data_IF_134801194345
#
_entry.id   IF_134801194345
#
_cell.length_a   1.000
_cell.length_b   1.000
_cell.length_c   1.000
_cell.angle_alpha   90.00
_cell.angle_beta   90.00
_cell.angle_gamma   90.00
#
_symmetry.space_group_name_H-M   'P 1'
#
loop_
_entity.id
_entity.type
_entity.pdbx_description
1 polymer ?
#
# COMPACT_ATOMS: atom_id res chain seq x y z
N UNK A 1 -18.32 -24.52 2.87
CA UNK A 1 -17.92 -24.39 1.58
C UNK A 1 -17.91 -22.38 1.70
N UNK A 2 -17.26 -21.68 1.97
CA UNK A 2 -17.24 -20.63 2.93
C UNK A 2 -17.41 -19.33 1.52
N UNK A 3 -17.80 -18.17 1.53
CA UNK A 3 -18.06 -17.42 0.57
C UNK A 3 -17.02 -16.07 0.26
N UNK A 4 -15.76 -16.52 0.67
CA UNK A 4 -15.26 -15.48 0.31
C UNK A 4 -14.19 -15.26 -0.45
N UNK A 5 -14.65 -16.09 -1.41
CA UNK A 5 -13.63 -15.77 -2.96
C UNK A 5 -14.36 -14.71 -4.08
N UNK A 6 -15.33 -13.67 -3.78
CA UNK A 6 -16.28 -13.27 -4.59
C UNK A 6 -16.07 -11.85 -4.48
N UNK A 7 -14.70 -11.09 -4.09
CA UNK A 7 -14.69 -9.65 -4.41
C UNK A 7 -13.04 -9.36 -5.18
N UNK A 8 -12.26 -10.04 -6.05
CA UNK A 8 -11.35 -9.70 -6.91
C UNK A 8 -11.16 -9.54 -8.41
N UNK A 9 -11.61 -8.25 -8.67
CA UNK A 9 -12.04 -8.01 -10.34
C UNK A 9 -10.59 -7.93 -10.94
N UNK A 10 -9.62 -8.59 -11.85
CA UNK A 10 -9.26 -8.64 -13.11
C UNK A 10 -7.63 -7.87 -12.51
N UNK A 11 -6.97 -8.45 -11.29
CA UNK A 11 -5.75 -7.62 -11.10
C UNK A 11 -5.36 -9.71 -10.41
N UNK A 12 -4.02 -9.38 -11.16
CA UNK A 12 -3.21 -11.21 -10.61
C UNK A 12 -3.25 -10.95 -8.66
N UNK A 13 -3.98 -12.12 -8.06
CA UNK A 13 -4.44 -12.01 -6.97
C UNK A 13 -2.85 -11.93 -6.15
N UNK A 14 -2.69 -11.17 -4.93
CA UNK A 14 -2.14 -10.89 -4.50
C UNK A 14 -1.23 -11.95 -4.21
N UNK A 15 -0.04 -12.59 -3.78
CA UNK A 15 0.38 -13.86 -3.49
C UNK A 15 1.79 -13.50 -2.21
N UNK A 16 0.67 -13.58 -1.32
CA UNK A 16 2.11 -13.32 0.13
C UNK A 16 3.09 -14.09 0.12
N UNK A 17 4.31 -13.11 0.23
CA UNK A 17 5.84 -13.26 0.36
C UNK A 17 6.03 -13.73 1.76
N UNK A 18 6.69 -15.09 2.17
CA UNK A 18 7.16 -14.77 3.74
C UNK A 18 8.24 -14.97 3.72
N UNK A 19 9.23 -14.65 4.42
CA UNK A 19 10.42 -14.45 4.97
C UNK A 19 11.02 -15.56 6.18
N UNK A 20 10.85 -16.66 6.17
CA UNK A 20 10.96 -17.45 7.26
C UNK A 20 12.65 -17.71 7.78
N UNK A 21 12.61 -17.21 9.16
CA UNK A 21 13.87 -17.33 9.48
C UNK A 21 14.43 -18.31 10.85
N UNK A 22 14.65 -19.56 10.58
CA UNK A 22 14.65 -20.61 11.29
C UNK A 22 15.75 -21.33 11.37
N UNK A 23 16.77 -21.76 11.94
CA UNK A 23 18.24 -22.21 11.91
C UNK A 23 17.70 -23.91 12.07
N UNK A 24 17.03 -24.70 12.66
CA UNK A 24 16.84 -26.18 12.60
C UNK A 24 15.66 -26.46 11.76
N UNK A 25 17.28 -27.28 10.77
CA UNK A 25 16.59 -27.92 9.51
C UNK A 25 15.18 -28.58 8.85
N UNK A 26 15.10 -29.24 10.33
CA UNK A 26 13.63 -30.01 10.26
C UNK A 26 12.16 -29.54 11.00
N UNK A 27 12.19 -28.58 11.70
CA UNK A 27 11.31 -27.69 11.85
C UNK A 27 11.47 -26.69 10.49
N UNK A 28 12.42 -25.93 10.17
CA UNK A 28 12.40 -25.01 8.76
C UNK A 28 11.46 -25.57 7.50
N UNK A 29 12.06 -27.14 7.59
CA UNK A 29 11.23 -27.77 6.35
C UNK A 29 9.89 -27.86 6.34
N UNK A 30 9.29 -28.20 7.46
CA UNK A 30 8.30 -28.49 8.16
C UNK A 30 7.13 -27.38 8.13
N UNK A 31 7.73 -25.98 8.70
CA UNK A 31 7.07 -24.58 8.43
C UNK A 31 7.00 -24.38 7.01
N UNK A 32 8.11 -24.27 6.10
CA UNK A 32 7.77 -23.97 4.69
C UNK A 32 7.20 -24.99 3.71
N UNK A 33 6.98 -26.40 4.44
CA UNK A 33 6.02 -27.04 3.40
C UNK A 33 4.66 -26.61 4.03
N UNK A 34 4.11 -26.48 4.97
CA UNK A 34 2.84 -26.06 5.25
C UNK A 34 2.61 -24.58 4.77
N UNK A 35 3.38 -23.62 4.94
CA UNK A 35 3.07 -22.60 4.04
C UNK A 35 2.65 -22.74 2.56
N UNK A 36 3.94 -23.01 2.20
CA UNK A 36 3.86 -23.67 0.62
C UNK A 36 2.30 -24.59 0.55
N UNK A 37 2.13 -25.49 0.82
CA UNK A 37 0.66 -26.08 0.72
C UNK A 37 -0.68 -25.11 0.74
N UNK A 38 -0.48 -23.84 1.58
CA UNK A 38 -1.52 -22.94 1.22
C UNK A 38 -1.16 -21.70 0.02
N UNK A 39 -0.37 -22.25 -0.65
CA UNK A 39 0.08 -21.16 -1.56
C UNK A 39 0.83 -20.32 -1.44
N UNK A 40 1.72 -19.93 -0.05
CA UNK A 40 2.47 -18.87 0.01
C UNK A 40 4.00 -18.81 -0.48
N UNK A 41 4.42 -17.81 -1.15
CA UNK A 41 5.88 -18.37 -1.91
C UNK A 41 6.59 -17.77 -0.24
N UNK A 42 7.55 -18.44 -0.07
CA UNK A 42 8.80 -19.02 1.10
C UNK A 42 9.98 -18.47 0.66
N UNK A 43 10.66 -17.86 1.91
CA UNK A 43 12.47 -17.62 1.17
C UNK A 43 12.20 -17.73 2.78
N UNK A 44 13.10 -19.11 2.78
CA UNK A 44 14.15 -19.60 4.47
C UNK A 44 15.54 -18.89 4.34
N UNK A 45 15.67 -18.48 5.11
CA UNK A 45 16.88 -17.85 5.98
C UNK A 45 17.20 -18.85 7.13
N UNK A 46 18.37 -19.55 7.35
CA UNK A 46 19.06 -20.48 8.33
C UNK A 46 19.62 -19.27 9.46
N UNK A 47 20.06 -18.42 9.04
CA UNK A 47 20.72 -17.42 9.98
C UNK A 47 20.05 -15.64 9.88
N UNK A 48 20.30 -14.80 10.89
CA UNK A 48 19.51 -13.81 10.75
C UNK A 48 20.47 -12.63 9.96
N UNK A 49 21.66 -13.37 9.75
CA UNK A 49 22.60 -12.61 8.63
C UNK A 49 21.78 -12.53 6.83
N UNK A 50 21.22 -13.99 6.91
CA UNK A 50 21.01 -14.62 5.75
C UNK A 50 19.27 -14.31 5.26
N UNK A 51 18.62 -13.76 6.77
CA UNK A 51 17.49 -12.93 6.52
C UNK A 51 17.76 -11.53 6.13
N UNK A 52 18.37 -10.60 6.84
CA UNK A 52 18.91 -9.56 5.90
C UNK A 52 19.17 -9.25 4.88
N UNK A 53 20.05 -10.10 4.37
CA UNK A 53 20.33 -10.12 2.81
C UNK A 53 19.24 -10.32 1.72
N UNK A 54 18.67 -11.35 2.36
CA UNK A 54 17.41 -11.87 1.40
C UNK A 54 16.09 -10.49 1.73
N UNK A 55 15.74 -9.77 2.74
CA UNK A 55 15.01 -8.78 2.69
C UNK A 55 15.56 -7.71 2.07
N UNK A 56 17.00 -7.57 2.00
CA UNK A 56 17.32 -6.24 1.24
C UNK A 56 17.32 -6.73 -0.20
N UNK A 57 16.62 -7.72 -0.65
CA UNK A 57 17.14 -8.17 -2.35
C UNK A 57 15.49 -8.37 -2.93
N UNK A 58 14.50 -8.59 -2.12
CA UNK A 58 13.13 -8.82 -2.17
C UNK A 58 12.57 -8.18 -1.28
N UNK A 59 11.08 -7.95 -1.68
CA UNK A 59 9.97 -7.53 -1.15
C UNK A 59 9.12 -8.46 0.06
N UNK A 60 8.50 -8.83 0.62
CA UNK A 60 7.96 -9.93 1.64
C UNK A 60 6.87 -8.68 2.65
N UNK A 61 5.94 -9.47 2.85
CA UNK A 61 4.91 -9.25 3.69
C UNK A 61 4.73 -9.41 5.15
N UNK A 62 5.36 -10.79 5.67
CA UNK A 62 5.97 -11.70 6.38
C UNK A 62 7.07 -11.89 6.71
N UNK A 63 7.33 -12.08 7.58
CA UNK A 63 8.55 -12.45 8.65
C UNK A 63 8.39 -13.34 9.59
N UNK A 64 8.64 -14.34 9.30
CA UNK A 64 8.24 -15.25 10.43
C UNK A 64 9.91 -15.56 11.00
N UNK A 65 9.97 -15.52 12.24
CA UNK A 65 11.26 -14.84 13.08
C UNK A 65 11.56 -16.08 14.67
N UNK A 66 12.20 -16.84 14.43
CA UNK A 66 13.27 -17.65 15.79
C UNK A 66 14.00 -16.67 16.27
N UNK A 67 13.97 -16.17 17.69
CA UNK A 67 14.44 -15.11 17.90
C UNK A 67 16.24 -16.03 18.42
N UNK A 68 16.39 -16.85 18.71
CA UNK A 68 17.37 -17.65 18.77
C UNK A 68 17.88 -18.46 17.44
N UNK A 69 18.74 -17.72 16.61
CA UNK A 69 19.73 -18.18 15.56
C UNK A 69 20.78 -17.95 16.35
N UNK A 70 21.93 -19.08 15.00
CA UNK A 70 23.56 -18.89 15.29
C UNK A 70 24.57 -17.90 15.31
N UNK A 71 24.26 -17.06 14.78
CA UNK A 71 25.30 -15.90 14.30
C UNK A 71 24.21 -14.46 15.41
N UNK A 72 23.20 -14.17 15.08
CA UNK A 72 22.81 -12.66 15.50
C UNK A 72 21.11 -12.91 16.43
N UNK A 73 20.66 -11.86 17.08
CA UNK A 73 19.65 -12.17 17.70
C UNK A 73 18.40 -11.74 17.07
N UNK A 74 18.00 -13.00 16.73
CA UNK A 74 16.62 -12.46 15.97
C UNK A 74 15.76 -11.29 16.27
N UNK A 75 15.58 -11.38 17.12
CA UNK A 75 15.02 -9.69 17.89
C UNK A 75 15.46 -8.16 17.35
N UNK A 76 17.01 -8.14 16.97
CA UNK A 76 17.54 -7.56 16.41
C UNK A 76 17.50 -7.72 15.35
N UNK A 77 17.20 -8.59 14.04
CA UNK A 77 16.24 -8.60 12.65
C UNK A 77 15.14 -8.07 12.36
N UNK A 78 14.20 -8.70 13.42
CA UNK A 78 12.87 -8.01 13.47
C UNK A 78 12.91 -6.63 13.52
N UNK A 79 13.91 -5.60 14.71
CA UNK A 79 13.50 -4.56 15.10
C UNK A 79 13.92 -3.64 13.40
N UNK A 80 15.68 -3.90 12.89
CA UNK A 80 16.02 -3.71 11.84
C UNK A 80 14.79 -3.63 10.66
N UNK A 81 14.32 -4.80 10.23
CA UNK A 81 12.85 -5.23 9.30
C UNK A 81 12.16 -4.11 9.59
N UNK A 82 11.50 -3.86 10.65
CA UNK A 82 10.61 -2.85 11.39
C UNK A 82 10.62 -1.37 11.05
N UNK A 83 12.11 -1.08 11.35
CA UNK A 83 12.51 0.12 11.30
C UNK A 83 12.71 0.77 9.31
N UNK A 84 13.21 -0.05 8.75
CA UNK A 84 12.78 0.20 7.17
C UNK A 84 11.67 -0.13 6.36
N UNK A 85 10.84 -1.15 7.43
CA UNK A 85 9.32 -1.61 6.26
C UNK A 85 8.58 -1.58 7.73
N UNK A 86 8.39 -0.90 8.57
CA UNK A 86 7.02 -0.33 9.19
C UNK A 86 5.61 -1.57 8.67
N UNK A 87 5.19 -1.53 7.26
CA UNK A 87 3.89 -2.38 7.40
C UNK A 87 4.29 -3.59 6.50
N UNK A 88 5.57 -4.36 6.76
CA UNK A 88 5.61 -5.52 6.89
C UNK A 88 5.53 -6.01 8.44
N UNK A 89 4.32 -7.25 8.15
CA UNK A 89 4.31 -8.30 9.67
C UNK A 89 5.25 -8.75 10.06
N UNK A 90 5.19 -9.25 11.20
CA UNK A 90 5.99 -10.15 11.56
C UNK A 90 5.35 -10.97 12.65
N UNK A 91 6.15 -12.20 13.02
CA UNK A 91 5.56 -13.13 14.22
C UNK A 91 6.60 -13.66 14.64
N UNK A 92 7.10 -13.98 15.92
CA UNK A 92 8.03 -14.61 16.47
C UNK A 92 7.60 -15.68 16.93
N UNK A 93 8.68 -16.87 16.80
CA UNK A 93 8.60 -18.26 17.43
C UNK A 93 9.34 -18.59 17.86
N UNK A 94 9.76 -19.02 19.56
CA UNK A 94 10.62 -19.18 20.09
C UNK A 94 10.23 -20.34 21.08
N UNK A 95 11.30 -20.99 21.51
CA UNK A 95 11.48 -22.08 22.36
C UNK A 95 11.95 -21.33 23.71
N UNK A 96 12.71 -20.32 23.79
CA UNK A 96 13.20 -19.72 25.00
C UNK A 96 12.61 -18.16 25.54
N UNK A 97 11.13 -18.28 25.63
CA UNK A 97 10.24 -16.95 26.03
C UNK A 97 11.05 -16.71 27.22
N UNK A 98 11.04 -14.95 27.33
CA UNK A 98 10.75 -14.17 28.26
C UNK A 98 9.67 -13.05 28.41
N UNK A 99 9.69 -12.75 29.78
CA UNK A 99 8.83 -11.54 29.55
C UNK A 99 9.41 -10.27 28.87
N UNK A 100 10.91 -10.02 29.13
CA UNK A 100 11.31 -8.98 28.08
C UNK A 100 11.14 -8.88 26.91
N UNK A 101 11.22 -10.00 26.03
CA UNK A 101 11.53 -10.44 24.96
C UNK A 101 9.70 -10.06 23.90
N UNK A 102 8.93 -10.49 24.64
CA UNK A 102 7.45 -10.17 24.92
C UNK A 102 7.32 -8.98 24.57
N UNK A 103 7.96 -8.25 25.45
CA UNK A 103 7.18 -6.59 25.90
C UNK A 103 8.00 -6.17 24.94
N UNK A 104 9.26 -6.32 24.12
CA UNK A 104 10.03 -5.61 23.23
C UNK A 104 9.38 -6.03 21.86
N UNK A 105 9.00 -7.32 21.43
CA UNK A 105 7.58 -7.50 20.31
C UNK A 105 6.90 -6.79 20.26
N UNK A 106 6.01 -6.63 21.52
CA UNK A 106 4.85 -6.12 21.53
C UNK A 106 5.20 -4.58 21.06
N UNK A 107 6.10 -3.87 21.37
CA UNK A 107 6.92 -2.42 21.22
C UNK A 107 7.16 -2.36 19.53
N UNK A 108 7.45 -3.40 19.04
CA UNK A 108 7.98 -3.40 17.66
C UNK A 108 6.95 -3.72 16.61
N UNK A 109 5.56 -3.51 17.30
CA UNK A 109 4.70 -4.06 16.19
C UNK A 109 4.53 -5.26 15.41
N UNK A 110 4.85 -6.49 16.33
CA UNK A 110 5.24 -7.62 16.37
C UNK A 110 3.43 -8.12 16.05
N UNK A 111 3.04 -9.09 14.81
CA UNK A 111 1.60 -9.43 15.30
C UNK A 111 1.62 -10.83 16.00
N UNK A 112 2.20 -11.01 16.18
CA UNK A 112 1.60 -12.68 17.06
C UNK A 112 3.18 -13.11 17.81
N UNK A 113 3.32 -13.74 18.96
CA UNK A 113 4.24 -13.84 19.83
C UNK A 113 4.38 -15.79 19.88
N UNK A 114 4.55 -16.47 19.50
CA UNK A 114 4.01 -18.32 19.36
C UNK A 114 5.36 -18.70 20.52
N UNK A 115 5.18 -19.88 21.42
CA UNK A 115 5.88 -20.26 21.86
C UNK A 115 5.95 -21.76 21.66
N UNK A 116 7.21 -21.75 21.38
CA UNK A 116 7.75 -23.63 21.19
C UNK A 116 6.94 -24.54 22.10
N UNK A 117 6.93 -25.59 22.46
CA UNK A 117 6.31 -26.12 21.38
C UNK A 117 4.50 -25.93 20.66
N UNK A 118 4.53 -25.54 19.66
CA UNK A 118 3.03 -24.97 18.79
C UNK A 118 2.63 -25.98 17.72
N UNK A 119 1.24 -25.88 17.27
CA UNK A 119 0.48 -26.83 16.97
C UNK A 119 0.37 -26.12 16.07
N UNK A 120 0.23 -27.09 14.39
CA UNK A 120 0.29 -26.54 12.70
C UNK A 120 -0.94 -25.21 12.87
N UNK A 121 -1.62 -25.66 13.41
CA UNK A 121 -3.07 -24.61 13.38
C UNK A 121 -2.58 -23.26 14.26
N UNK A 122 -2.17 -23.07 15.68
CA UNK A 122 -1.62 -22.50 15.97
C UNK A 122 -0.82 -21.45 15.17
N UNK A 123 0.11 -22.19 14.33
CA UNK A 123 1.08 -21.36 13.74
C UNK A 123 0.17 -20.65 12.28
N UNK A 124 -0.55 -21.75 11.68
CA UNK A 124 -1.48 -20.78 10.72
C UNK A 124 -1.90 -19.65 10.91
N UNK A 125 -3.14 -19.72 12.14
CA UNK A 125 -3.48 -19.16 12.75
C UNK A 125 -2.65 -17.56 12.98
N UNK A 126 -1.57 -17.43 13.53
CA UNK A 126 -0.74 -16.66 13.68
C UNK A 126 -0.64 -16.38 12.04
N UNK A 127 -0.30 -16.81 11.28
CA UNK A 127 0.48 -16.52 9.87
C UNK A 127 -0.92 -15.53 9.06
N UNK A 128 -1.76 -16.51 9.02
CA UNK A 128 -3.03 -15.70 8.45
C UNK A 128 -3.70 -14.51 9.28
N UNK A 129 -3.54 -14.20 10.16
CA UNK A 129 -3.95 -13.36 10.82
C UNK A 129 -2.85 -12.19 10.67
N UNK A 130 -1.93 -12.31 10.54
CA UNK A 130 -0.90 -11.10 10.45
C UNK A 130 -1.06 -10.42 8.88
N UNK A 131 -1.47 -11.74 7.94
CA UNK A 131 -1.28 -11.76 6.47
C UNK A 131 -2.79 -10.65 5.98
N UNK A 132 -4.08 -10.99 7.29
CA UNK A 132 -5.28 -10.61 6.94
C UNK A 132 -4.76 -9.14 7.04
N UNK A 133 -4.11 -8.69 8.20
CA UNK A 133 -3.74 -7.39 8.62
C UNK A 133 -3.20 -6.72 7.68
N UNK A 134 -2.49 -7.17 7.06
CA UNK A 134 -1.50 -6.66 5.46
C UNK A 134 -2.49 -6.26 4.28
N UNK A 135 -3.35 -7.06 4.03
CA UNK A 135 -4.56 -7.38 3.16
C UNK A 135 -5.50 -6.11 3.47
N UNK A 136 -6.14 -5.82 4.79
CA UNK A 136 -6.71 -4.66 4.78
C UNK A 136 -6.16 -3.11 4.89
N UNK A 137 -4.53 -3.34 5.23
CA UNK A 137 -3.62 -2.37 4.82
C UNK A 137 -3.83 -1.57 3.42
N UNK A 138 -3.98 -3.07 2.59
CA UNK A 138 -3.50 -2.53 1.01
C UNK A 138 -5.07 -1.56 0.55
N UNK A 139 -5.88 -2.82 1.10
CA UNK A 139 -7.20 -2.23 0.66
C UNK A 139 -7.64 -0.62 1.07
N UNK A 140 -7.32 -0.81 2.70
CA UNK A 140 -7.71 0.96 2.76
C UNK A 140 -6.82 2.36 1.55
N UNK A 141 -6.03 1.63 1.89
CA UNK A 141 -4.71 2.11 0.87
C UNK A 141 -5.82 2.36 -0.22
N UNK A 142 -6.17 1.79 -0.80
CA UNK A 142 -6.64 1.65 -2.57
C UNK A 142 -7.56 2.43 -2.57
N UNK A 143 -8.75 1.97 -1.55
CA UNK A 143 -10.46 2.68 -1.29
C UNK A 143 -9.63 4.31 -1.34
N UNK A 144 -8.79 5.21 -0.54
CA UNK A 144 -8.24 6.16 -0.04
C UNK A 144 -7.70 6.83 -1.49
N UNK A 145 -7.20 6.25 -2.20
CA UNK A 145 -6.87 6.47 -3.65
C UNK A 145 -7.67 6.74 -4.43
N UNK A 146 -8.63 6.04 -4.24
CA UNK A 146 -9.89 5.82 -5.37
C UNK A 146 -11.22 6.92 -4.75
N UNK A 147 -11.04 7.39 -3.54
CA UNK A 147 -11.88 8.68 -3.24
C UNK A 147 -10.89 9.71 -3.31
N UNK A 148 -9.73 10.23 -3.16
CA UNK A 148 -9.32 10.58 -3.69
C UNK A 148 -9.46 11.52 -5.04
N UNK A 149 -9.39 10.48 -5.79
CA UNK A 149 -9.33 10.67 -7.64
C UNK A 149 -10.42 10.83 -7.79
N UNK A 150 -11.56 10.39 -7.12
CA UNK A 150 -12.71 10.75 -7.46
C UNK A 150 -13.54 12.03 -7.28
N UNK A 151 -12.58 12.99 -6.08
CA UNK A 151 -12.88 13.99 -5.66
C UNK A 151 -12.20 15.19 -6.70
N UNK A 152 -10.88 14.41 -7.35
CA UNK A 152 -10.04 14.93 -8.41
C UNK A 152 -11.28 15.51 -9.22
N UNK A 153 -11.96 14.42 -9.72
CA UNK A 153 -12.65 14.40 -10.92
C UNK A 153 -14.02 15.61 -10.77
N UNK A 154 -14.21 15.43 -9.88
CA UNK A 154 -15.68 15.98 -9.44
C UNK A 154 -14.96 17.40 -9.35
N UNK A 155 -14.16 17.84 -8.71
CA UNK A 155 -13.38 19.11 -8.78
C UNK A 155 -12.87 19.58 -10.09
N UNK A 156 -12.44 18.97 -10.61
CA UNK A 156 -12.37 19.12 -12.44
C UNK A 156 -13.77 19.44 -13.03
N UNK A 157 -14.87 19.04 -12.78
CA UNK A 157 -16.02 19.14 -13.37
C UNK A 157 -16.78 20.76 -13.24
N UNK A 158 -16.63 20.90 -11.93
CA UNK A 158 -17.23 21.93 -11.03
C UNK A 158 -16.47 23.56 -11.45
N UNK A 159 -15.48 23.13 -11.61
CA UNK A 159 -14.38 24.35 -11.90
C UNK A 159 -14.53 24.68 -13.62
N UNK A 160 -14.34 23.54 -14.81
CA UNK A 160 -14.97 24.01 -16.04
C UNK A 160 -16.56 24.01 -16.03
N UNK A 161 -17.57 23.70 -15.53
CA UNK A 161 -18.52 24.37 -15.24
C UNK A 161 -19.20 26.05 -14.78
N UNK A 162 -18.47 25.98 -13.68
CA UNK A 162 -18.06 27.43 -13.06
C UNK A 162 -17.51 28.31 -14.58
N UNK A 163 -16.59 27.96 -15.13
CA UNK A 163 -16.12 29.14 -16.14
C UNK A 163 -16.76 28.98 -17.05
N UNK A 164 -17.32 28.28 -17.79
CA UNK A 164 -18.43 27.93 -18.78
C UNK A 164 -19.20 29.03 -18.28
N UNK A 165 -19.84 29.08 -17.02
CA UNK A 165 -21.11 29.97 -17.12
C UNK A 165 -20.99 31.33 -16.17
N UNK A 166 -19.95 31.11 -15.45
CA UNK A 166 -19.47 32.72 -14.33
C UNK A 166 -18.62 33.30 -15.23
N UNK A 167 -19.02 34.49 -16.18
CA UNK A 167 -17.39 35.99 -16.87
C UNK A 167 -17.04 36.32 -15.47
N UNK A 168 -17.15 36.20 -14.39
CA UNK A 168 -16.58 37.30 -13.72
C UNK A 168 -15.15 36.00 -12.79
N UNK A 169 -15.69 35.22 -12.86
CA UNK A 169 -14.34 33.88 -12.47
C UNK A 169 -13.71 33.13 -13.45
N UNK A 170 -14.15 33.54 -14.64
CA UNK A 170 -13.26 33.31 -16.11
C UNK A 170 -12.16 34.49 -16.16
N UNK A 171 -12.84 35.41 -15.94
CA UNK A 171 -11.50 36.93 -15.85
C UNK A 171 -10.86 36.73 -14.99
N UNK A 172 -11.31 36.30 -13.44
CA UNK A 172 -9.96 36.09 -12.50
C UNK A 172 -9.41 34.42 -12.81
N UNK A 173 -9.69 33.73 -13.41
CA UNK A 173 -9.01 32.36 -13.78
C UNK A 173 -7.89 32.35 -15.03
N UNK A 174 -8.42 33.64 -15.76
CA UNK A 174 -7.64 34.05 -16.77
C UNK A 174 -6.58 35.20 -16.40
N UNK A 175 -6.57 35.97 -15.31
CA UNK A 175 -5.64 37.00 -14.69
C UNK A 175 -5.29 36.43 -13.64
N UNK A 176 -5.45 35.55 -12.80
CA UNK A 176 -4.80 34.56 -11.65
C UNK A 176 -4.28 33.59 -11.57
N UNK A 177 -4.62 32.42 -13.13
CA UNK A 177 -4.16 31.29 -13.29
C UNK A 177 -4.54 30.42 -12.52
N UNK A 178 -3.51 29.56 -12.18
CA UNK A 178 -3.98 28.50 -10.91
C UNK A 178 -4.59 29.37 -9.31
N UNK A 179 -3.77 30.21 -9.08
CA UNK A 179 -4.67 30.43 -8.13
C UNK A 179 -6.18 31.22 -7.77
N UNK A 180 -6.59 31.25 -9.28
CA UNK A 180 -8.21 31.77 -9.14
C UNK A 180 -8.97 30.12 -8.07
N UNK A 181 -7.94 28.64 -8.49
CA UNK A 181 -8.47 27.40 -7.91
C UNK A 181 -8.07 27.14 -6.60
N UNK A 182 -7.70 28.05 -5.68
CA UNK A 182 -6.88 28.10 -4.27
C UNK A 182 -8.11 27.33 -3.74
N UNK A 183 -9.01 27.65 -3.35
CA UNK A 183 -10.31 27.03 -3.12
C UNK A 183 -10.79 25.62 -3.17
N UNK A 184 -10.46 25.21 -4.57
CA UNK A 184 -10.58 24.17 -4.80
C UNK A 184 -9.45 22.85 -4.17
N UNK A 185 -10.45 21.76 -4.18
CA UNK A 185 -9.63 20.64 -3.60
C UNK A 185 -8.91 19.69 -4.87
N UNK A 186 -7.98 20.46 -5.24
CA UNK A 186 -7.16 19.97 -7.06
C UNK A 186 -6.13 20.00 -6.33
N UNK A 187 -5.56 18.68 -7.15
CA UNK A 187 -3.83 18.71 -7.20
C UNK A 187 -3.12 19.52 -8.22
N UNK A 188 -1.71 19.73 -7.91
CA UNK A 188 -1.19 21.12 -8.31
C UNK A 188 -1.38 21.00 -9.93
N UNK A 189 -0.76 19.49 -10.43
CA UNK A 189 -1.24 19.62 -11.89
C UNK A 189 -2.52 19.60 -11.96
N UNK A 190 -2.91 19.07 -11.83
CA UNK A 190 -4.73 19.47 -12.14
C UNK A 190 -4.74 21.04 -12.17
N UNK A 191 -4.51 21.80 -11.22
CA UNK A 191 -5.15 23.36 -11.56
C UNK A 191 -3.65 23.92 -12.22
N UNK A 192 -2.83 23.43 -12.61
CA UNK A 192 -2.12 23.66 -13.99
C UNK A 192 -2.64 23.41 -15.30
N UNK A 193 -2.96 22.14 -15.37
CA UNK A 193 -4.05 21.39 -16.72
C UNK A 193 -5.19 22.43 -16.65
N UNK A 194 -5.75 22.85 -15.78
CA UNK A 194 -6.83 23.43 -16.04
C UNK A 194 -6.60 25.30 -16.58
N UNK A 195 -5.88 25.43 -15.45
CA UNK A 195 -5.22 27.18 -15.88
C UNK A 195 -4.67 26.49 -17.14
N UNK A 196 -3.79 26.67 -17.74
CA UNK A 196 -3.18 26.34 -19.24
C UNK A 196 -4.50 25.78 -20.29
N UNK A 197 -5.54 25.07 -20.04
CA UNK A 197 -5.86 24.92 -20.70
C UNK A 197 -5.68 23.25 -21.43
N UNK A 198 -4.98 22.77 -20.70
CA UNK A 198 -4.75 21.46 -21.69
C UNK A 198 -5.57 20.27 -21.84
N UNK A 199 -6.15 20.55 -22.87
CA UNK A 199 -7.68 19.42 -23.49
C UNK A 199 -6.97 17.71 -23.55
N UNK A 200 -5.89 17.69 -23.39
CA UNK A 200 -5.64 16.20 -23.42
C UNK A 200 -5.45 15.53 -22.25
N UNK A 201 -4.88 16.18 -20.79
CA UNK A 201 -4.95 16.22 -19.29
C UNK A 201 -6.66 16.17 -18.89
N UNK A 202 -7.10 17.32 -19.24
CA UNK A 202 -8.88 17.42 -18.90
C UNK A 202 -9.34 16.16 -19.80
N UNK A 203 -9.64 15.91 -20.58
CA UNK A 203 -10.18 15.02 -21.00
C UNK A 203 -9.41 13.68 -20.60
N UNK A 204 -8.80 13.49 -20.12
CA UNK A 204 -8.28 12.24 -19.31
C UNK A 204 -8.44 11.95 -18.13
N UNK A 205 -8.81 13.12 -16.89
CA UNK A 205 -8.90 13.37 -15.71
C UNK A 205 -10.53 13.90 -15.36
N UNK A 206 -11.31 14.50 -16.32
CA UNK A 206 -12.63 14.65 -16.44
C UNK A 206 -13.58 13.88 -16.36
N UNK A 207 -13.64 12.33 -16.08
CA UNK A 207 -14.72 11.19 -15.71
C UNK A 207 -15.30 10.87 -17.09
N UNK A 208 -15.48 11.86 -17.98
CA UNK A 208 -16.46 11.97 -19.10
C UNK A 208 -16.51 12.68 -20.10
N UNK A 209 -17.61 12.83 -21.00
CA UNK A 209 -17.64 13.66 -22.30
C UNK A 209 -17.35 15.16 -22.06
N UNK A 210 -16.96 16.00 -22.67
CA UNK A 210 -17.09 17.47 -22.10
C UNK A 210 -18.14 17.70 -22.82
N UNK A 211 -18.72 18.80 -22.07
CA UNK A 211 -20.01 20.03 -22.38
C UNK A 211 -19.34 20.45 -23.71
N UNK A 212 -20.47 21.24 -24.42
CA UNK A 212 -20.11 22.51 -25.63
C UNK A 212 -19.74 23.68 -25.70
N UNK A 213 -20.33 23.76 -23.84
CA UNK A 213 -20.00 24.91 -23.01
C UNK A 213 -18.60 25.03 -22.54
N UNK A 214 -18.45 23.62 -21.90
CA UNK A 214 -17.03 24.13 -21.56
C UNK A 214 -15.76 23.87 -22.64
N UNK A 215 -16.42 22.80 -23.86
CA UNK A 215 -15.40 22.68 -25.49
C UNK A 215 -14.99 24.22 -25.46
N UNK A 216 -15.91 25.05 -25.36
CA UNK A 216 -16.19 26.98 -25.93
C UNK A 216 -15.03 27.58 -24.95
N UNK A 217 -15.43 27.14 -23.94
CA UNK A 217 -14.74 28.03 -22.72
C UNK A 217 -12.86 27.17 -22.86
N UNK A 218 -12.74 26.24 -23.00
CA UNK A 218 -11.01 25.93 -23.44
C UNK A 218 -10.67 26.16 -24.34
N UNK A 219 -11.17 26.29 -25.75
CA UNK A 219 -10.76 27.10 -27.32
C UNK A 219 -10.44 28.21 -26.89
N UNK A 220 -11.89 29.03 -26.06
CA UNK A 220 -11.11 30.40 -26.02
C UNK A 220 -10.19 31.00 -25.14
N UNK A 221 -9.51 29.95 -24.13
CA UNK A 221 -8.50 30.39 -23.71
C UNK A 221 -7.22 29.85 -24.35
N UNK A 222 -7.16 28.83 -24.92
CA UNK A 222 -5.99 28.47 -26.10
C UNK A 222 -5.51 29.44 -27.24
N UNK A 223 -6.33 30.05 -27.68
CA UNK A 223 -6.66 31.48 -28.81
C UNK A 223 -5.80 32.28 -28.37
N UNK A 224 -6.02 32.39 -26.74
CA UNK A 224 -5.64 34.04 -25.88
C UNK A 224 -4.04 33.82 -25.30
N UNK A 225 -3.25 32.51 -25.23
CA UNK A 225 -2.25 32.29 -25.42
C UNK A 225 -1.34 32.37 -26.67
N UNK A 226 -2.06 32.44 -27.75
CA UNK A 226 -1.48 32.68 -29.47
C UNK A 226 -1.16 33.99 -30.06
N UNK A 227 -1.27 35.10 -28.86
CA UNK A 227 -1.06 35.84 -29.03
C UNK A 227 0.10 36.91 -27.96
#
# INVERSE_FOLDING_TARGET
MNQAQAVMGAGTPWQPRILLMEDELNMAQGLQMVLQEVGYAVDLARTGRAALEKFSQKLFDLLVADLRLPDIDGMEVIKTVKEKKPEMQAIVITGYPSVASAVTAVKLGVHEYLRKPFTQDEFMAAVEGALRKKEASIEAILVESESERLIQEQEVIRVLDRASADPEFWHELMEMGSLALKDYRLSMEAKAAIASGDLNWIRKHHGGELTKEQLKFIYKRLEREAW
#
